data_IF_763084279631
#
_entry.id   IF_763084279631
#
_cell.length_a   1.000
_cell.length_b   1.000
_cell.length_c   1.000
_cell.angle_alpha   90.00
_cell.angle_beta   90.00
_cell.angle_gamma   90.00
#
_symmetry.space_group_name_H-M   'P 1'
#
loop_
_entity.id
_entity.type
_entity.pdbx_description
1 polymer ?
#
# COMPACT_ATOMS: atom_id res chain seq x y z
N UNK A 1 -59.67 -2.36 26.21
CA UNK A 1 -58.65 -1.18 25.17
C UNK A 1 -56.72 -1.86 24.84
N UNK A 2 -57.15 -2.29 24.05
CA UNK A 2 -55.69 -2.82 23.68
C UNK A 2 -54.77 -1.92 22.69
N UNK A 3 -53.75 -1.53 23.36
CA UNK A 3 -52.60 -1.20 22.73
C UNK A 3 -51.88 -1.91 22.14
N UNK A 4 -52.09 -2.70 20.61
CA UNK A 4 -51.07 -3.03 20.14
C UNK A 4 -50.04 -2.16 20.13
N UNK A 5 -48.76 -2.88 20.70
CA UNK A 5 -46.91 -2.13 20.71
C UNK A 5 -46.47 -2.75 19.34
N UNK A 6 -47.04 -2.41 18.35
CA UNK A 6 -45.95 -2.40 17.05
C UNK A 6 -44.48 -1.99 17.50
N UNK A 7 -43.64 -2.91 18.32
CA UNK A 7 -42.42 -3.11 18.60
C UNK A 7 -41.59 -3.10 16.82
N UNK A 8 -41.63 -2.32 15.56
CA UNK A 8 -40.93 -2.39 15.01
C UNK A 8 -39.05 -2.28 15.13
N UNK A 9 -38.82 -3.66 15.38
CA UNK A 9 -37.52 -4.07 15.77
C UNK A 9 -37.15 -3.33 14.21
N UNK A 10 -36.68 -2.51 14.47
CA UNK A 10 -35.70 -1.91 13.10
C UNK A 10 -34.24 -2.79 13.17
N UNK A 11 -34.19 -4.29 12.81
CA UNK A 11 -33.07 -4.96 12.72
C UNK A 11 -32.40 -4.10 11.62
N UNK A 12 -31.28 -2.88 12.39
CA UNK A 12 -30.05 -2.35 11.52
C UNK A 12 -29.18 -3.54 11.78
N UNK A 13 -29.49 -3.98 10.47
CA UNK A 13 -28.41 -5.10 10.08
C UNK A 13 -27.16 -4.32 9.41
N UNK A 14 -26.49 -3.98 10.37
CA UNK A 14 -25.09 -3.31 10.00
C UNK A 14 -24.48 -4.15 9.11
N UNK A 15 -24.36 -3.27 7.64
CA UNK A 15 -23.68 -4.30 6.62
C UNK A 15 -22.12 -3.34 7.27
N UNK A 16 -21.89 -4.54 7.67
CA UNK A 16 -20.01 -4.65 8.50
C UNK A 16 -19.63 -4.92 6.64
N UNK A 17 -19.18 -3.87 6.07
CA UNK A 17 -18.03 -3.48 5.39
C UNK A 17 -17.10 -4.77 5.14
N UNK A 18 -17.16 -6.07 4.76
CA UNK A 18 -16.53 -6.73 4.11
C UNK A 18 -15.51 -6.37 3.50
N UNK A 19 -14.58 -5.84 4.23
CA UNK A 19 -13.31 -5.47 3.75
C UNK A 19 -12.54 -6.59 2.55
N UNK A 20 -13.18 -6.29 1.40
CA UNK A 20 -12.75 -7.55 0.45
C UNK A 20 -11.15 -7.92 0.66
N UNK A 21 -10.65 -8.48 0.39
CA UNK A 21 -9.37 -9.01 0.84
C UNK A 21 -8.22 -8.14 -0.18
N UNK A 22 -7.85 -6.75 0.05
CA UNK A 22 -6.92 -6.07 -0.97
C UNK A 22 -5.83 -5.74 -0.33
N UNK A 23 -4.88 -5.81 -1.02
CA UNK A 23 -3.92 -5.87 -0.90
C UNK A 23 -3.42 -4.77 0.11
N UNK A 24 -2.23 -4.82 1.16
CA UNK A 24 -2.06 -3.43 2.23
C UNK A 24 -0.67 -3.38 2.34
N UNK A 25 -0.50 -2.21 2.49
CA UNK A 25 0.71 -1.57 2.77
C UNK A 25 0.95 -0.81 3.50
N UNK A 26 1.77 -0.77 5.05
CA UNK A 26 1.30 0.45 5.84
C UNK A 26 3.21 0.85 5.77
N UNK A 27 3.03 2.03 5.97
CA UNK A 27 2.57 3.41 6.45
C UNK A 27 2.22 4.18 4.74
N UNK A 28 1.15 4.34 4.39
CA UNK A 28 0.40 5.01 3.22
C UNK A 28 0.88 6.23 2.75
N UNK A 29 1.30 7.25 4.37
CA UNK A 29 1.95 8.29 3.82
C UNK A 29 2.73 8.75 4.66
N UNK A 30 3.60 9.35 4.58
CA UNK A 30 4.44 9.93 5.45
C UNK A 30 5.30 11.13 4.85
N UNK A 31 5.99 11.50 5.85
CA UNK A 31 6.93 13.13 5.12
C UNK A 31 8.29 12.06 6.24
N UNK A 32 9.11 12.80 5.20
CA UNK A 32 11.22 12.29 5.95
C UNK A 32 11.43 13.19 5.53
N UNK A 33 12.23 14.32 6.93
CA UNK A 33 13.16 14.67 6.76
C UNK A 33 14.61 15.00 6.04
N UNK A 34 15.35 14.47 5.45
CA UNK A 34 16.58 14.09 5.37
C UNK A 34 18.11 14.83 4.88
N UNK A 35 18.77 15.02 5.77
CA UNK A 35 20.35 15.96 5.68
C UNK A 35 21.18 15.17 3.93
N UNK A 36 20.70 13.95 3.61
CA UNK A 36 21.87 13.97 2.22
C UNK A 36 20.92 14.15 1.35
N UNK A 37 21.46 13.59 0.25
CA UNK A 37 21.06 13.71 -1.36
C UNK A 37 19.66 12.84 -1.39
N UNK A 38 19.23 12.08 -0.51
CA UNK A 38 18.44 10.91 -0.74
C UNK A 38 17.58 10.94 0.40
N UNK A 39 16.21 10.43 0.50
CA UNK A 39 15.46 9.87 1.79
C UNK A 39 14.90 8.85 1.87
N UNK A 40 14.64 8.14 2.80
CA UNK A 40 14.71 6.87 2.80
C UNK A 40 13.40 6.37 3.48
N UNK A 41 12.68 5.75 3.45
CA UNK A 41 10.78 5.39 3.66
C UNK A 41 11.08 3.33 3.72
N UNK A 42 10.40 3.39 4.91
CA UNK A 42 10.37 2.17 5.02
C UNK A 42 9.00 1.58 5.46
N UNK A 43 8.63 0.77 4.22
CA UNK A 43 7.41 0.31 4.29
C UNK A 43 6.92 -1.48 4.18
N UNK A 44 5.95 -2.07 4.70
CA UNK A 44 5.66 -2.86 5.18
C UNK A 44 4.72 -3.66 4.16
N UNK A 45 4.66 -3.64 3.36
CA UNK A 45 3.62 -4.78 2.53
C UNK A 45 3.33 -6.00 2.97
N UNK A 46 1.67 -6.32 3.27
CA UNK A 46 1.68 -7.42 3.82
C UNK A 46 0.76 -8.22 2.66
N UNK A 47 0.47 -9.66 2.73
CA UNK A 47 -0.48 -10.26 1.78
C UNK A 47 -2.24 -10.67 2.73
N UNK A 48 -2.96 -10.15 2.28
CA UNK A 48 -4.29 -10.50 3.09
C UNK A 48 -4.51 -11.92 2.63
N UNK A 49 -4.33 -12.48 0.90
CA UNK A 49 -4.76 -13.53 1.19
C UNK A 49 -4.18 -15.35 2.07
N UNK A 50 -4.90 -16.28 1.85
CA UNK A 50 -4.84 -17.30 2.05
C UNK A 50 -3.62 -18.19 1.69
N UNK A 51 -3.17 -17.31 0.48
CA UNK A 51 -2.17 -18.01 -0.21
C UNK A 51 -1.07 -17.06 -1.18
N UNK A 52 0.38 -17.94 -1.32
CA UNK A 52 1.29 -16.87 -1.24
C UNK A 52 1.50 -16.59 -2.68
N UNK A 53 1.53 -15.02 -2.14
CA UNK A 53 1.74 -13.78 -3.89
C UNK A 53 2.92 -13.66 -3.84
N UNK A 54 3.40 -12.96 -5.38
CA UNK A 54 4.40 -12.48 -5.59
C UNK A 54 4.34 -10.92 -5.64
N UNK A 55 5.19 -10.47 -4.72
CA UNK A 55 4.93 -8.57 -4.58
C UNK A 55 6.00 -8.09 -5.54
N UNK A 56 5.98 -7.34 -6.00
CA UNK A 56 6.60 -5.90 -6.48
C UNK A 56 6.21 -4.70 -6.17
N UNK A 57 7.77 -4.48 -5.61
CA UNK A 57 7.56 -2.28 -4.94
C UNK A 57 8.23 -1.95 -6.28
N UNK A 58 7.32 -0.55 -6.47
CA UNK A 58 7.98 0.70 -7.81
C UNK A 58 7.08 2.25 -6.75
N UNK A 59 8.33 3.11 -7.81
CA UNK A 59 8.35 4.25 -7.22
C UNK A 59 8.29 5.22 -8.42
N UNK A 60 7.31 5.92 -8.10
CA UNK A 60 6.64 6.59 -9.25
C UNK A 60 6.55 8.19 -8.99
N UNK A 61 6.71 9.18 -9.82
CA UNK A 61 6.36 9.98 -9.17
C UNK A 61 4.80 10.78 -9.26
N UNK A 62 4.52 12.38 -9.00
CA UNK A 62 3.14 12.32 -9.00
C UNK A 62 2.05 12.04 -10.22
N UNK A 63 3.10 12.17 -11.44
CA UNK A 63 2.23 12.01 -12.69
C UNK A 63 2.46 9.74 -13.12
N UNK A 64 2.57 9.20 -12.44
CA UNK A 64 3.38 7.70 -12.60
C UNK A 64 4.28 7.63 -12.97
N UNK A 65 5.38 8.73 -13.42
CA UNK A 65 6.54 8.42 -14.46
C UNK A 65 7.23 7.47 -13.24
N UNK A 66 8.15 6.37 -13.55
CA UNK A 66 9.14 5.84 -12.86
C UNK A 66 10.00 6.82 -12.11
N UNK A 67 10.68 6.66 -11.00
CA UNK A 67 11.28 7.26 -10.32
C UNK A 67 13.00 6.40 -9.89
N UNK A 68 13.92 6.36 -9.99
CA UNK A 68 14.94 5.52 -10.00
C UNK A 68 15.23 5.72 -8.58
N UNK A 69 14.80 4.79 -8.04
CA UNK A 69 14.88 4.76 -6.70
C UNK A 69 15.59 3.38 -6.32
N UNK A 70 16.23 3.33 -4.89
CA UNK A 70 17.14 1.94 -4.62
C UNK A 70 15.82 1.42 -3.83
N UNK A 71 15.48 -0.08 -3.97
CA UNK A 71 14.08 -0.82 -3.49
C UNK A 71 14.86 -2.10 -2.86
N UNK A 72 15.26 -2.37 -1.87
CA UNK A 72 15.49 -3.44 -1.15
C UNK A 72 14.35 -4.27 -0.29
N UNK A 73 13.85 -5.70 -0.47
CA UNK A 73 13.75 -5.82 -1.67
C UNK A 73 13.04 -5.34 -2.46
N UNK A 74 13.34 -5.04 -4.13
CA UNK A 74 12.04 -4.77 -4.52
C UNK A 74 11.02 -6.07 -5.64
N UNK A 75 11.36 -6.96 -5.74
CA UNK A 75 10.44 -8.28 -5.98
C UNK A 75 10.80 -9.22 -5.11
N UNK A 76 9.53 -10.06 -4.65
CA UNK A 76 9.74 -10.91 -3.74
C UNK A 76 8.34 -12.12 -2.99
N UNK A 77 8.48 -12.96 -2.31
CA UNK A 77 7.50 -13.46 -2.31
C UNK A 77 6.86 -13.04 -1.06
N UNK A 78 5.39 -13.63 -0.88
CA UNK A 78 5.22 -13.36 0.45
C UNK A 78 3.90 -14.22 0.75
N UNK A 79 4.39 -14.94 2.25
CA UNK A 79 3.40 -15.89 2.68
C UNK A 79 1.75 -15.70 2.92
N UNK A 80 0.91 -16.38 3.00
CA UNK A 80 -0.27 -16.11 3.76
C UNK A 80 -0.33 -15.40 4.67
N UNK A 81 -0.84 -14.34 4.96
CA UNK A 81 -1.03 -13.52 6.12
C UNK A 81 0.67 -12.68 6.52
N UNK A 82 1.08 -12.77 5.69
CA UNK A 82 2.44 -12.59 6.29
C UNK A 82 2.77 -10.79 5.53
N UNK A 83 4.12 -10.28 6.74
CA UNK A 83 4.13 -8.84 5.73
C UNK A 83 5.55 -8.96 6.31
N UNK A 84 6.36 -8.04 5.35
CA UNK A 84 7.89 -7.74 5.78
C UNK A 84 8.25 -6.25 5.27
N UNK A 85 8.94 -5.80 5.78
CA UNK A 85 9.85 -4.30 5.79
C UNK A 85 10.96 -4.64 4.43
N UNK A 86 10.38 -3.50 3.72
CA UNK A 86 10.95 -3.00 2.50
C UNK A 86 11.52 -1.69 2.67
N UNK A 87 12.64 -1.20 1.92
CA UNK A 87 13.59 0.01 2.26
C UNK A 87 13.51 0.88 1.05
N UNK A 88 12.93 1.98 0.71
CA UNK A 88 12.86 2.51 -0.09
C UNK A 88 13.84 3.82 -0.13
N UNK A 89 14.89 4.19 -0.87
CA UNK A 89 15.59 4.92 -0.93
C UNK A 89 15.48 6.37 -1.78
N UNK A 90 15.21 7.15 -2.17
CA UNK A 90 14.95 7.74 -2.96
C UNK A 90 15.87 8.70 -3.08
N UNK A 91 16.17 9.10 -3.98
CA UNK A 91 17.08 10.50 -4.38
C UNK A 91 16.19 11.45 -4.78
N UNK A 92 16.88 12.77 -4.41
CA UNK A 92 15.89 14.36 -4.48
C UNK A 92 16.30 14.79 -5.68
N UNK A 93 17.75 14.45 -6.50
CA UNK A 93 17.99 14.94 -8.07
C UNK A 93 17.58 15.96 -7.81
N UNK A 94 18.25 16.84 -7.01
CA UNK A 94 18.83 18.19 -7.14
C UNK A 94 17.51 19.13 -6.43
N UNK A 95 16.16 18.88 -6.38
CA UNK A 95 15.31 19.16 -5.73
C UNK A 95 15.50 19.42 -3.92
N UNK A 96 14.72 20.18 -3.42
CA UNK A 96 14.68 20.37 -1.99
C UNK A 96 13.33 19.80 -1.37
N UNK A 97 12.44 19.29 -2.13
CA UNK A 97 11.33 18.38 -1.91
C UNK A 97 11.23 17.75 -2.72
N UNK A 98 10.48 16.50 -2.21
CA UNK A 98 10.12 15.50 -3.45
C UNK A 98 9.04 14.75 -2.96
N UNK A 99 7.73 14.84 -4.19
CA UNK A 99 6.70 13.89 -3.94
C UNK A 99 7.10 12.78 -4.71
N UNK A 100 6.69 11.49 -3.94
CA UNK A 100 6.89 10.17 -4.67
C UNK A 100 5.65 9.48 -4.60
N UNK A 101 5.42 8.53 -5.01
CA UNK A 101 4.25 7.34 -5.11
C UNK A 101 5.06 5.81 -4.68
N UNK A 102 5.32 5.01 -3.82
CA UNK A 102 5.37 4.16 -3.36
C UNK A 102 4.53 2.85 -3.28
N UNK A 103 4.57 2.15 -4.50
CA UNK A 103 3.34 1.35 -4.94
C UNK A 103 3.35 0.11 -4.87
N UNK A 104 2.71 -1.23 -4.41
CA UNK A 104 3.36 -2.30 -4.04
C UNK A 104 2.05 -3.06 -5.34
N UNK A 105 2.86 -3.88 -6.04
CA UNK A 105 2.29 -4.67 -7.10
C UNK A 105 2.57 -6.28 -7.22
N UNK A 106 1.19 -6.80 -7.19
CA UNK A 106 0.89 -8.33 -7.10
C UNK A 106 -0.30 -9.10 -7.62
N UNK A 107 -0.12 -10.01 -8.19
CA UNK A 107 -0.75 -11.01 -9.36
C UNK A 107 -0.98 -12.01 -7.87
N UNK A 108 -2.50 -11.53 -7.19
CA UNK A 108 -3.16 -12.85 -6.57
C UNK A 108 -3.11 -14.13 -7.07
N UNK A 109 -3.65 -14.16 -8.32
CA UNK A 109 -4.00 -14.95 -8.58
C UNK A 109 -3.68 -15.80 -10.12
N UNK A 110 -2.35 -16.60 -10.17
CA UNK A 110 -1.66 -16.34 -11.21
C UNK A 110 -1.73 -17.83 -12.32
N UNK A 111 -3.24 -18.58 -11.91
CA UNK A 111 -3.41 -19.76 -12.31
C UNK A 111 -4.88 -19.50 -13.33
N UNK A 112 -5.53 -18.01 -13.11
CA UNK A 112 -6.60 -17.88 -14.01
C UNK A 112 -6.25 -17.04 -15.36
N UNK A 113 -7.20 -17.45 -16.17
CA UNK A 113 -7.09 -17.32 -17.41
C UNK A 113 -6.81 -15.43 -17.69
N UNK A 114 -7.83 -14.81 -16.36
CA UNK A 114 -7.46 -13.32 -16.44
C UNK A 114 -6.69 -13.17 -15.19
N UNK A 115 -5.80 -12.74 -15.40
CA UNK A 115 -4.79 -12.19 -14.52
C UNK A 115 -5.07 -10.63 -13.90
N UNK A 116 -5.71 -10.46 -13.18
CA UNK A 116 -5.40 -9.40 -12.13
C UNK A 116 -4.82 -8.60 -11.74
N UNK A 117 -3.60 -7.89 -12.14
CA UNK A 117 -2.47 -7.00 -10.92
C UNK A 117 -3.22 -6.19 -10.02
N UNK A 118 -3.18 -6.42 -8.97
CA UNK A 118 -3.75 -5.61 -8.02
C UNK A 118 -2.41 -4.50 -7.89
N UNK A 119 -2.87 -3.14 -7.36
CA UNK A 119 -2.03 -1.86 -7.33
C UNK A 119 -2.17 -1.11 -6.00
N UNK A 120 -1.34 -0.87 -4.87
CA UNK A 120 -1.59 0.28 -3.74
C UNK A 120 -0.79 1.13 -3.93
N UNK A 121 -0.87 2.90 -3.83
CA UNK A 121 0.11 3.06 -3.90
C UNK A 121 0.29 4.33 -2.95
N UNK A 122 1.48 4.56 -1.82
CA UNK A 122 1.24 5.46 -1.04
C UNK A 122 1.65 6.40 -0.77
N UNK A 123 2.15 7.79 -0.51
CA UNK A 123 2.66 8.96 -0.88
C UNK A 123 2.91 9.47 0.23
N UNK A 124 4.55 10.03 -0.23
CA UNK A 124 5.52 9.90 0.17
C UNK A 124 6.77 11.46 0.22
N UNK A 125 6.46 11.98 0.94
CA UNK A 125 7.39 14.01 0.89
C UNK A 125 8.40 14.07 1.37
N UNK A 126 9.51 13.81 0.75
CA UNK A 126 11.00 13.98 1.49
C UNK A 126 11.16 15.74 1.39
N UNK A 127 11.75 16.07 2.78
CA UNK A 127 12.10 17.19 2.71
C UNK A 127 13.92 17.19 2.70
N UNK A 128 14.90 18.02 2.14
CA UNK A 128 16.14 17.78 2.18
C UNK A 128 16.43 19.48 2.82
N UNK A 129 17.11 18.99 4.61
CA UNK A 129 17.10 20.10 5.50
C UNK A 129 18.70 20.36 5.17
N UNK A 130 19.35 21.33 5.04
CA UNK A 130 20.96 21.91 4.50
C UNK A 130 21.15 22.31 6.13
#
# INVERSE_FOLDING_TARGET
MKHTLNLATALAVGLMPIAAGAQSMSPMRGEVNSFTDAFAVRVFPANPYGQKIKVEIHVYDQNFQPVDAKISPNVFQLGSQASRPVLVVVPFGGAAERKVRICTESIPFPNQQTQIKAQICGKFFGHRKS
#
